data_IF_976272845328
#
_entry.id   IF_976272845328
#
_cell.length_a   1.000
_cell.length_b   1.000
_cell.length_c   1.000
_cell.angle_alpha   90.00
_cell.angle_beta   90.00
_cell.angle_gamma   90.00
#
_symmetry.space_group_name_H-M   'P 1'
#
loop_
_entity.id
_entity.type
_entity.pdbx_description
1 polymer ?
#
# COMPACT_ATOMS: atom_id res chain seq x y z
N UNK A 1 -13.60 7.71 7.79
CA UNK A 1 -12.85 6.09 7.40
C UNK A 1 -11.30 6.27 7.49
N UNK A 2 -10.58 5.48 7.49
CA UNK A 2 -9.66 5.37 7.62
C UNK A 2 -8.95 5.48 6.40
N UNK A 3 -7.24 5.33 6.22
CA UNK A 3 -6.68 5.63 4.90
C UNK A 3 -5.41 3.98 4.92
N UNK A 4 -5.41 3.47 4.39
CA UNK A 4 -4.36 2.77 3.91
C UNK A 4 -3.50 2.96 2.98
N UNK A 5 -1.74 3.50 2.97
CA UNK A 5 -1.23 3.52 2.46
C UNK A 5 -0.26 1.86 1.75
N UNK A 6 -0.54 2.75 0.13
CA UNK A 6 0.31 1.74 -0.36
C UNK A 6 1.60 2.09 -0.85
N UNK A 7 2.25 1.16 -1.00
CA UNK A 7 4.18 0.84 -1.20
C UNK A 7 4.58 1.92 -1.70
N UNK A 8 3.81 2.66 -3.31
CA UNK A 8 4.51 3.71 -3.80
C UNK A 8 4.55 4.61 -3.10
N UNK A 9 3.77 5.41 -2.19
CA UNK A 9 3.90 6.40 -1.08
C UNK A 9 5.21 6.28 -0.09
N UNK A 10 5.68 5.24 0.39
CA UNK A 10 6.64 5.09 1.25
C UNK A 10 7.88 4.97 0.60
N UNK A 11 7.94 4.63 -1.09
CA UNK A 11 9.25 5.20 -1.82
C UNK A 11 9.37 6.44 -2.35
N UNK A 12 8.25 6.89 -2.53
CA UNK A 12 7.86 8.24 -2.78
C UNK A 12 8.54 9.11 -1.67
N UNK A 13 7.77 8.87 -0.59
CA UNK A 13 8.96 9.48 0.48
C UNK A 13 10.33 9.43 1.15
N UNK A 14 10.69 7.94 0.82
CA UNK A 14 12.05 7.81 0.87
C UNK A 14 13.30 8.34 0.11
N UNK A 15 12.56 8.90 -1.16
CA UNK A 15 13.24 9.87 -1.96
C UNK A 15 13.01 11.13 -2.02
N UNK A 16 12.43 11.34 -0.93
CA UNK A 16 12.07 12.83 -0.47
C UNK A 16 11.20 13.97 -0.86
N UNK A 17 9.68 12.91 -1.85
CA UNK A 17 8.93 13.97 -2.12
C UNK A 17 7.97 14.09 -0.83
N UNK A 18 7.32 15.00 -1.49
CA UNK A 18 6.23 15.41 -0.06
C UNK A 18 4.36 15.56 -0.83
N UNK A 19 3.86 14.98 -0.04
CA UNK A 19 2.59 15.36 -0.04
C UNK A 19 1.74 15.88 0.67
N UNK A 20 0.19 15.36 0.68
CA UNK A 20 -0.73 16.37 2.02
C UNK A 20 -0.30 14.95 3.06
N UNK A 21 -0.33 15.83 4.68
CA UNK A 21 0.06 15.29 5.63
C UNK A 21 -1.09 14.49 6.05
N UNK A 22 -0.69 13.61 6.57
CA UNK A 22 -2.15 12.78 7.48
C UNK A 22 -2.56 13.12 8.62
N UNK A 23 -3.67 13.54 8.38
CA UNK A 23 -4.46 14.01 9.08
C UNK A 23 -4.45 13.32 10.79
N UNK A 24 -4.04 13.65 12.18
CA UNK A 24 -3.42 13.27 13.04
C UNK A 24 -4.77 12.43 14.35
N UNK A 25 -5.80 12.64 13.59
CA UNK A 25 -7.04 12.21 13.95
C UNK A 25 -7.16 10.85 13.05
N UNK A 26 -6.89 10.76 11.63
CA UNK A 26 -7.25 9.76 11.04
C UNK A 26 -6.35 8.41 11.19
N UNK A 27 -7.10 7.11 11.03
CA UNK A 27 -6.62 6.16 11.07
C UNK A 27 -5.51 5.76 10.15
N UNK A 28 -4.37 5.51 10.01
CA UNK A 28 -3.62 5.10 8.76
C UNK A 28 -3.19 3.42 9.16
N UNK A 29 -3.16 2.78 8.13
CA UNK A 29 -2.36 1.65 8.28
C UNK A 29 -1.85 1.33 6.85
N UNK A 30 -1.18 0.18 6.83
CA UNK A 30 -0.47 -0.48 5.83
C UNK A 30 -1.00 -1.71 6.06
N UNK A 31 -0.57 -2.36 4.60
CA UNK A 31 -0.87 -3.98 4.61
C UNK A 31 0.63 -4.54 4.66
N UNK A 32 0.34 -5.74 5.09
CA UNK A 32 1.51 -7.06 5.19
C UNK A 32 2.00 -6.90 4.03
N UNK A 33 1.67 -7.14 2.77
CA UNK A 33 1.90 -7.00 1.24
C UNK A 33 3.20 -5.78 1.15
N UNK A 34 2.88 -4.44 1.96
CA UNK A 34 3.46 -3.69 1.49
C UNK A 34 4.47 -3.45 2.49
N UNK A 35 4.64 -3.50 4.03
CA UNK A 35 6.23 -4.37 4.57
C UNK A 35 6.76 -5.36 4.08
N UNK A 36 6.28 -6.42 3.43
CA UNK A 36 7.36 -7.48 2.59
C UNK A 36 8.16 -6.48 1.47
N UNK A 37 6.92 -5.66 0.92
CA UNK A 37 7.93 -4.65 -0.56
C UNK A 37 8.85 -4.34 0.08
N UNK A 38 8.61 -3.12 1.40
CA UNK A 38 9.98 -2.09 1.97
C UNK A 38 10.39 -3.35 2.42
N UNK A 39 10.82 -4.14 2.92
CA UNK A 39 11.73 -4.76 3.66
C UNK A 39 12.72 -5.67 2.64
N UNK A 40 11.83 -5.86 1.30
CA UNK A 40 12.27 -6.48 0.45
C UNK A 40 13.60 -5.72 0.30
N UNK A 41 13.09 -4.14 -0.23
CA UNK A 41 14.02 -2.99 -0.84
C UNK A 41 15.16 -3.09 -0.10
N UNK A 42 15.07 -3.26 1.35
CA UNK A 42 16.18 -3.63 2.19
C UNK A 42 17.07 -4.32 1.86
N UNK A 43 16.50 -5.72 1.47
CA UNK A 43 17.87 -6.37 0.96
C UNK A 43 18.44 -6.41 -0.37
N UNK A 44 17.52 -5.53 -0.52
CA UNK A 44 17.76 -5.59 -2.41
C UNK A 44 18.99 -4.45 -2.51
N UNK A 45 19.48 -3.28 -1.41
CA UNK A 45 20.18 -2.27 -1.76
C UNK A 45 21.95 -2.78 -1.62
N UNK A 46 22.29 -2.57 -2.56
CA UNK A 46 24.04 -2.84 -3.13
C UNK A 46 25.08 -2.79 -1.98
N UNK A 47 25.08 -1.22 -1.54
CA UNK A 47 25.98 -0.78 -0.40
C UNK A 47 25.37 -1.19 1.09
N UNK A 48 26.32 -1.42 1.60
CA UNK A 48 25.90 -1.51 3.48
C UNK A 48 25.20 -0.47 4.22
N UNK A 49 26.07 0.71 3.87
CA UNK A 49 26.00 2.27 3.92
C UNK A 49 24.43 2.50 3.56
N UNK A 50 24.22 2.07 2.49
CA UNK A 50 22.68 2.41 2.16
C UNK A 50 21.24 1.13 2.40
N UNK A 51 21.94 0.05 2.63
CA UNK A 51 20.93 -0.71 3.06
C UNK A 51 20.84 -0.06 4.92
N UNK A 52 21.80 0.03 5.29
CA UNK A 52 21.15 0.23 6.95
C UNK A 52 20.37 1.65 6.89
N UNK A 53 20.77 2.49 5.77
CA UNK A 53 19.98 4.04 5.92
C UNK A 53 18.33 3.22 5.63
N UNK A 54 17.99 2.79 4.58
CA UNK A 54 16.50 2.12 4.46
C UNK A 54 16.01 1.29 5.35
N UNK A 55 16.68 0.44 5.92
CA UNK A 55 16.32 -0.24 7.15
C UNK A 55 16.14 0.61 8.31
N UNK A 56 16.67 1.57 8.60
CA UNK A 56 15.99 2.33 9.42
C UNK A 56 14.52 2.90 8.98
N UNK A 57 14.39 3.80 8.21
CA UNK A 57 13.48 4.26 7.49
C UNK A 57 12.03 3.11 7.77
N UNK A 58 12.27 1.93 7.33
CA UNK A 58 11.23 1.07 6.80
C UNK A 58 10.89 0.88 8.10
N UNK A 59 12.10 0.44 9.18
CA UNK A 59 11.60 0.24 10.62
C UNK A 59 10.79 1.35 11.23
N UNK A 60 10.96 2.18 11.09
CA UNK A 60 10.31 3.50 11.43
C UNK A 60 8.73 3.64 11.48
N UNK A 61 8.90 3.16 10.10
CA UNK A 61 7.17 3.13 9.21
C UNK A 61 6.29 1.83 10.32
N UNK A 62 6.96 0.71 9.98
CA UNK A 62 6.62 -0.67 10.72
C UNK A 62 5.99 -0.14 12.14
N UNK A 63 7.15 1.14 12.40
CA UNK A 63 6.54 0.87 14.08
C UNK A 63 5.95 1.89 14.51
N UNK A 64 5.65 2.47 13.82
CA UNK A 64 4.81 3.73 13.60
C UNK A 64 3.16 3.99 13.50
N UNK A 65 2.69 2.70 12.08
CA UNK A 65 1.81 2.38 11.39
C UNK A 65 1.42 0.81 11.90
N UNK A 66 -0.20 0.86 11.78
CA UNK A 66 -0.69 -0.74 12.30
C UNK A 66 -0.39 -1.08 10.90
N UNK A 67 0.28 -2.40 10.77
CA UNK A 67 0.12 -3.71 9.78
C UNK A 67 -0.71 -4.74 9.71
N UNK A 68 -1.79 -4.43 8.99
CA UNK A 68 -2.95 -5.11 8.79
C UNK A 68 -2.43 -6.12 7.81
N UNK A 69 -2.84 -8.07 8.61
CA UNK A 69 -2.44 -8.80 7.60
C UNK A 69 -3.56 -9.23 6.55
N UNK A 70 -3.11 -10.62 5.90
CA UNK A 70 -4.00 -10.94 4.93
C UNK A 70 -4.17 -12.11 5.29
N UNK A 71 -5.82 -11.93 5.81
CA UNK A 71 -6.47 -12.84 6.71
C UNK A 71 -7.47 -13.60 5.75
N UNK A 72 -8.91 -14.07 6.39
CA UNK A 72 -9.39 -14.96 5.63
C UNK A 72 -10.57 -14.79 5.05
N UNK A 73 -11.28 -13.50 5.93
CA UNK A 73 -11.85 -12.50 5.31
C UNK A 73 -11.08 -11.30 3.83
N UNK A 74 -10.03 -10.99 3.88
CA UNK A 74 -9.17 -10.26 3.05
C UNK A 74 -9.25 -11.30 1.94
N UNK A 75 -8.72 -12.33 1.94
CA UNK A 75 -8.67 -13.07 0.64
C UNK A 75 -9.88 -13.52 0.27
N UNK A 76 -11.32 -14.15 0.74
CA UNK A 76 -12.46 -14.03 0.02
C UNK A 76 -12.56 -12.43 -1.04
N UNK A 77 -12.54 -11.15 -0.17
CA UNK A 77 -12.73 -10.40 -1.06
C UNK A 77 -11.51 -9.71 -2.31
N UNK A 78 -10.31 -10.66 -1.76
CA UNK A 78 -9.33 -10.56 -2.86
C UNK A 78 -9.79 -11.72 -4.18
N UNK A 79 -10.28 -12.77 -3.82
CA UNK A 79 -10.84 -13.27 -4.59
C UNK A 79 -12.17 -13.31 -5.87
N UNK A 80 -12.75 -12.12 -5.27
CA UNK A 80 -13.94 -11.54 -5.58
C UNK A 80 -13.27 -10.83 -6.70
N UNK A 81 -12.67 -9.39 -6.07
CA UNK A 81 -12.15 -8.69 -6.99
C UNK A 81 -11.72 -9.50 -8.23
N UNK A 82 -10.84 -10.23 -7.48
CA UNK A 82 -9.89 -11.03 -8.87
C UNK A 82 -10.71 -11.54 -9.89
N UNK A 83 -11.75 -12.34 -9.83
CA UNK A 83 -12.55 -12.41 -10.68
C UNK A 83 -13.33 -11.83 -11.43
N UNK A 84 -13.79 -10.45 -10.86
CA UNK A 84 -14.99 -9.47 -11.09
C UNK A 84 -13.40 -8.47 -11.95
N UNK A 85 -12.44 -8.63 -12.04
CA UNK A 85 -11.29 -7.48 -12.80
C UNK A 85 -11.36 -8.32 -14.24
N UNK A 86 -11.09 -9.89 -14.35
CA UNK A 86 -10.86 -10.84 -15.07
C UNK A 86 -12.26 -10.41 -15.90
N UNK A 87 -13.54 -10.78 -15.98
CA UNK A 87 -14.34 -10.53 -16.02
C UNK A 87 -14.48 -9.22 -17.30
N UNK A 88 -13.95 -8.50 -16.35
CA UNK A 88 -14.14 -7.39 -17.44
C UNK A 88 -12.89 -7.07 -18.42
N UNK A 89 -12.18 -7.99 -18.38
CA UNK A 89 -10.92 -7.95 -19.22
C UNK A 89 -9.74 -6.69 -18.42
N UNK A 90 -9.81 -6.70 -17.36
CA UNK A 90 -8.89 -5.86 -16.60
C UNK A 90 -7.97 -7.15 -15.68
N UNK A 91 -6.21 -6.03 -15.12
CA UNK A 91 -5.39 -7.18 -14.87
C UNK A 91 -4.78 -5.49 -13.50
N UNK A 92 -4.79 -5.93 -12.86
CA UNK A 92 -3.45 -5.24 -11.62
C UNK A 92 -2.71 -6.30 -11.10
N UNK A 93 -1.50 -5.70 -10.73
CA UNK A 93 -0.61 -6.59 -10.20
C UNK A 93 -0.94 -6.81 -9.11
N UNK A 94 0.06 -8.50 -9.37
CA UNK A 94 -0.77 -9.64 -7.78
C UNK A 94 -0.72 -8.38 -6.71
N UNK A 95 0.22 -8.03 -5.96
CA UNK A 95 0.51 -7.58 -5.05
C UNK A 95 -0.61 -6.29 -4.57
N UNK A 96 -0.85 -5.65 -5.72
CA UNK A 96 -1.58 -4.50 -5.85
C UNK A 96 -3.00 -4.93 -5.39
N UNK A 97 -3.15 -5.74 -5.62
CA UNK A 97 -4.20 -6.65 -5.72
C UNK A 97 -4.56 -6.76 -4.43
N UNK A 98 -3.76 -7.56 -3.39
CA UNK A 98 -3.90 -7.87 -2.12
C UNK A 98 -4.19 -6.65 -1.41
N UNK A 99 -3.61 -5.58 -1.42
CA UNK A 99 -3.62 -4.57 -1.21
C UNK A 99 -5.22 -3.76 -0.89
N UNK A 100 -5.31 -3.76 -2.32
CA UNK A 100 -6.66 -2.91 -2.56
C UNK A 100 -7.89 -4.37 -1.68
N UNK A 101 -7.48 -5.30 -1.79
CA UNK A 101 -8.50 -6.24 -0.87
C UNK A 101 -8.35 -6.07 0.34
N UNK A 102 -7.05 -5.54 1.25
CA UNK A 102 -6.83 -5.26 1.96
C UNK A 102 -7.80 -3.89 2.61
N UNK A 103 -7.82 -2.99 1.57
CA UNK A 103 -8.25 -1.45 1.88
C UNK A 103 -10.08 -1.72 2.13
N UNK A 104 -10.68 -2.46 1.21
CA UNK A 104 -11.76 -3.16 1.23
C UNK A 104 -12.14 -3.40 2.41
N UNK A 105 -11.46 -4.13 3.03
CA UNK A 105 -11.91 -5.23 4.23
C UNK A 105 -12.16 -4.47 5.51
N UNK A 106 -11.00 -3.22 5.58
CA UNK A 106 -11.21 -2.79 5.98
C UNK A 106 -11.79 -1.29 6.21
N UNK A 107 -12.86 -1.34 5.18
CA UNK A 107 -12.93 0.20 4.60
C UNK A 107 -12.49 1.21 4.66
N UNK A 108 -11.35 0.83 4.43
CA UNK A 108 -10.15 2.18 4.33
C UNK A 108 -9.97 2.84 2.74
N UNK A 109 -9.70 4.14 2.55
CA UNK A 109 -9.65 4.30 1.13
C UNK A 109 -7.94 4.51 0.93
N UNK A 110 -7.75 3.83 0.10
CA UNK A 110 -6.12 3.57 -0.20
C UNK A 110 -5.14 5.38 -0.54
N UNK A 111 -3.92 4.92 -0.17
CA UNK A 111 -3.58 7.05 -0.81
C UNK A 111 -2.49 5.77 -1.15
N UNK A 112 -1.99 6.18 -3.04
CA UNK A 112 -1.46 5.98 -3.65
C UNK A 112 -0.29 7.07 -4.38
N UNK A 113 0.80 6.90 -5.01
CA UNK A 113 1.17 7.19 -5.86
C UNK A 113 0.82 6.76 -7.48
N UNK A 114 0.38 5.46 -7.09
CA UNK A 114 -0.14 4.86 -8.21
C UNK A 114 -1.60 4.84 -8.81
N UNK A 115 -2.39 5.91 -9.02
CA UNK A 115 -3.69 6.32 -9.08
C UNK A 115 -4.14 5.36 -10.04
N UNK A 116 -3.75 5.19 -11.56
CA UNK A 116 -4.37 4.45 -12.70
C UNK A 116 -4.50 2.77 -12.23
N UNK A 117 -3.70 2.04 -11.83
CA UNK A 117 -3.91 0.72 -11.33
C UNK A 117 -4.85 0.65 -10.09
N UNK A 118 -4.81 1.71 -9.25
CA UNK A 118 -6.18 1.48 -7.87
C UNK A 118 -7.54 1.43 -8.70
N UNK A 119 -7.43 2.83 -9.48
CA UNK A 119 -8.57 3.49 -9.74
C UNK A 119 -9.54 1.86 -10.68
N UNK A 120 -9.08 1.07 -11.20
CA UNK A 120 -9.74 -0.54 -11.79
C UNK A 120 -10.59 -1.14 -10.67
N UNK A 121 -10.49 -0.97 -9.69
CA UNK A 121 -10.46 -2.06 -8.44
C UNK A 121 -12.51 -1.59 -8.16
N UNK A 122 -13.19 -2.24 -8.03
CA UNK A 122 -14.81 -2.15 -8.08
C UNK A 122 -14.41 -2.11 -5.96
N UNK A 123 -15.46 -0.63 -5.94
CA UNK A 123 -15.95 -0.64 -4.53
C UNK A 123 -14.45 -0.24 -3.68
N UNK A 124 -13.55 0.69 -4.03
CA UNK A 124 -12.28 1.06 -3.57
C UNK A 124 -12.45 2.57 -3.66
N UNK A 125 -12.14 3.15 -2.91
CA UNK A 125 -12.12 4.61 -2.95
C UNK A 125 -10.52 4.90 -2.20
N UNK A 126 -10.12 5.74 -4.18
CA UNK A 126 -8.90 5.78 -4.30
C UNK A 126 -8.00 7.18 -4.14
N UNK A 127 -7.41 7.58 -3.19
CA UNK A 127 -6.78 9.40 -3.26
C UNK A 127 -5.46 9.36 -3.58
N UNK A 128 -5.21 10.49 -4.53
CA UNK A 128 -3.38 10.32 -5.09
C UNK A 128 -2.71 11.13 -4.11
N UNK A 129 -1.44 10.26 -4.00
CA UNK A 129 -0.70 11.27 -2.93
C UNK A 129 0.46 11.77 -4.08
N UNK A 130 0.81 13.44 -3.86
CA UNK A 130 2.09 14.00 -4.61
C UNK A 130 1.23 14.96 -5.81
N UNK A 131 2.26 15.03 -6.37
CA UNK A 131 1.93 15.80 -7.09
C UNK A 131 1.38 15.11 -8.53
N UNK A 132 0.23 15.93 -8.97
CA UNK A 132 -0.14 15.35 -10.78
C UNK A 132 1.03 15.54 -11.81
#
# INVERSE_FOLDING_TARGET
MGLLVDTSVFVALERGQTGPAFDSDEQVALCSVTASELLHGVHRADASQRREKRRAFVESILARFEVLPIDLPTARIHAQLWADLRSQGQSIGAHDLLIAATAVNHELRILTANLRDFARVPGLLVESFGAR
#
